data_IF_612704677813
#
_entry.id   IF_612704677813
#
_cell.length_a   1.000
_cell.length_b   1.000
_cell.length_c   1.000
_cell.angle_alpha   90.00
_cell.angle_beta   90.00
_cell.angle_gamma   90.00
#
_symmetry.space_group_name_H-M   'P 1'
#
loop_
_entity.id
_entity.type
_entity.pdbx_description
1 polymer ?
#
# COMPACT_ATOMS: atom_id res chain seq x y z
N UNK A 1 10.30 29.78 -33.14
CA UNK A 1 10.22 29.95 -32.20
C UNK A 1 8.54 29.36 -32.11
N UNK A 2 8.17 28.48 -33.23
CA UNK A 2 6.69 27.83 -33.08
C UNK A 2 6.95 26.11 -32.35
N UNK A 3 7.99 25.58 -31.94
CA UNK A 3 8.38 24.31 -31.13
C UNK A 3 8.24 23.94 -29.84
N UNK A 4 8.22 25.26 -29.20
CA UNK A 4 8.19 25.32 -27.45
C UNK A 4 7.07 25.00 -26.68
N UNK A 5 5.79 25.41 -27.43
CA UNK A 5 4.47 25.62 -26.66
C UNK A 5 4.00 24.16 -27.33
N UNK A 6 4.55 23.06 -28.12
CA UNK A 6 3.93 21.94 -28.17
C UNK A 6 3.96 20.63 -27.35
N UNK A 7 5.48 21.02 -27.03
CA UNK A 7 6.36 20.08 -25.66
C UNK A 7 5.40 20.01 -24.31
N UNK A 8 5.14 21.79 -23.52
CA UNK A 8 4.25 21.53 -22.82
C UNK A 8 2.95 21.25 -22.68
N UNK A 9 2.14 21.04 -23.58
CA UNK A 9 0.80 20.56 -23.67
C UNK A 9 0.98 19.28 -24.01
N UNK A 10 2.32 18.29 -24.39
CA UNK A 10 2.42 17.12 -24.45
C UNK A 10 3.00 16.44 -23.07
N UNK A 11 3.13 16.88 -22.19
CA UNK A 11 3.67 16.43 -21.12
C UNK A 11 2.53 16.70 -20.31
N UNK A 12 1.40 16.99 -19.94
CA UNK A 12 0.21 17.16 -19.67
C UNK A 12 -0.82 15.70 -20.19
N UNK A 13 -0.51 15.10 -20.98
CA UNK A 13 -1.38 14.08 -21.40
C UNK A 13 -0.36 12.78 -20.99
N UNK A 14 0.44 12.20 -20.69
CA UNK A 14 0.94 11.41 -20.14
C UNK A 14 0.98 11.29 -18.71
N UNK A 15 0.44 12.28 -17.63
CA UNK A 15 0.47 12.22 -16.28
C UNK A 15 -0.75 11.12 -15.56
N UNK A 16 -0.53 9.79 -15.84
CA UNK A 16 -1.21 8.65 -15.53
C UNK A 16 -1.33 8.13 -14.25
N UNK A 17 -0.37 8.95 -13.23
CA UNK A 17 0.13 8.72 -12.34
C UNK A 17 -1.66 8.46 -10.99
N UNK A 18 -2.10 9.67 -11.29
CA UNK A 18 -3.30 10.11 -10.96
C UNK A 18 -4.31 8.42 -11.16
N UNK A 19 -4.59 8.48 -12.25
CA UNK A 19 -5.66 7.33 -12.79
C UNK A 19 -5.23 6.65 -12.50
N UNK A 20 -4.05 6.19 -12.58
CA UNK A 20 -3.40 4.51 -11.66
C UNK A 20 -3.76 4.29 -10.43
N UNK A 21 -3.77 5.45 -9.41
CA UNK A 21 -3.64 5.32 -8.20
C UNK A 21 -5.04 4.90 -7.65
N UNK A 22 -6.17 5.25 -8.97
CA UNK A 22 -7.16 5.31 -8.47
C UNK A 22 -7.95 3.83 -8.90
N UNK A 23 -7.29 3.50 -9.94
CA UNK A 23 -7.58 2.00 -10.35
C UNK A 23 -7.39 1.43 -9.19
N UNK A 24 -5.96 0.71 -8.76
CA UNK A 24 -4.78 -0.05 -7.80
C UNK A 24 -6.44 0.28 -6.63
N UNK A 25 -7.27 1.85 -6.06
CA UNK A 25 -8.12 1.69 -5.26
C UNK A 25 -9.17 1.37 -5.40
N UNK A 26 -9.21 0.53 -6.58
CA UNK A 26 -10.86 0.20 -6.66
C UNK A 26 -12.23 1.53 -6.89
N UNK A 27 -11.27 2.86 -7.59
CA UNK A 27 -11.96 3.89 -7.45
C UNK A 27 -12.26 4.36 -9.07
N UNK A 28 -12.85 2.97 -10.00
CA UNK A 28 -12.68 2.82 -11.51
C UNK A 28 -13.54 3.96 -12.33
N UNK A 29 -14.71 4.23 -12.02
CA UNK A 29 -15.66 5.60 -12.01
C UNK A 29 -14.77 6.47 -11.94
N UNK A 30 -14.28 6.95 -11.37
CA UNK A 30 -13.20 8.22 -11.06
C UNK A 30 -12.17 8.54 -11.78
N UNK A 31 -11.23 6.83 -11.78
CA UNK A 31 -9.99 7.02 -12.57
C UNK A 31 -10.37 7.07 -14.21
N UNK A 32 -11.52 6.12 -14.96
CA UNK A 32 -12.46 6.63 -16.17
C UNK A 32 -12.39 8.38 -16.59
N UNK A 33 -13.31 8.61 -15.26
CA UNK A 33 -13.65 10.63 -15.57
C UNK A 33 -12.29 10.98 -15.98
N UNK A 34 -11.28 10.94 -15.11
CA UNK A 34 -10.13 11.59 -15.22
C UNK A 34 -9.13 10.76 -16.58
N UNK A 35 -9.29 9.97 -17.26
CA UNK A 35 -8.88 9.70 -18.33
C UNK A 35 -9.81 10.48 -19.42
N UNK A 36 -11.14 10.66 -19.44
CA UNK A 36 -11.53 10.83 -20.33
C UNK A 36 -11.24 12.29 -20.47
N UNK A 37 -11.49 13.24 -19.11
CA UNK A 37 -11.05 14.64 -18.95
C UNK A 37 -9.72 14.41 -19.85
N UNK A 38 -8.38 14.31 -19.37
CA UNK A 38 -7.58 14.19 -19.58
C UNK A 38 -7.59 13.87 -21.18
N UNK A 39 -7.93 13.16 -22.01
CA UNK A 39 -8.23 13.13 -23.59
C UNK A 39 -8.61 13.91 -24.13
N UNK A 40 -9.49 14.58 -23.71
CA UNK A 40 -10.46 15.86 -24.46
C UNK A 40 -8.93 16.74 -25.14
N UNK A 41 -8.45 16.97 -24.52
CA UNK A 41 -7.32 17.66 -25.62
C UNK A 41 -6.79 16.98 -26.50
N UNK A 42 -6.76 15.62 -26.80
CA UNK A 42 -6.41 15.23 -28.39
C UNK A 42 -7.73 14.80 -29.39
N UNK A 43 -8.76 15.17 -28.75
CA UNK A 43 -10.06 15.42 -29.19
C UNK A 43 -10.04 16.18 -30.61
N UNK A 44 -10.16 16.08 -31.90
CA UNK A 44 -10.12 17.17 -32.70
C UNK A 44 -9.49 17.55 -33.44
N UNK A 45 -8.25 16.74 -33.19
CA UNK A 45 -6.88 17.07 -33.80
C UNK A 45 -6.92 15.94 -35.05
N UNK A 46 -6.01 16.56 -36.27
CA UNK A 46 -5.97 15.83 -37.74
C UNK A 46 -5.14 14.67 -37.76
N UNK A 47 -5.09 13.56 -36.64
CA UNK A 47 -4.11 12.90 -36.50
C UNK A 47 -4.59 12.33 -34.98
N UNK A 48 -5.95 12.21 -34.69
CA UNK A 48 -6.70 11.92 -34.02
C UNK A 48 -6.20 10.27 -33.57
N UNK A 49 -6.34 9.71 -34.18
CA UNK A 49 -6.74 7.97 -33.83
C UNK A 49 -5.56 7.74 -33.27
N UNK A 50 -4.44 8.05 -34.30
CA UNK A 50 -3.22 7.96 -33.76
C UNK A 50 -2.81 8.40 -32.24
N UNK A 51 -3.33 9.26 -32.17
CA UNK A 51 -2.93 10.16 -30.96
C UNK A 51 -3.99 8.93 -29.41
N UNK A 52 -5.03 8.77 -30.04
CA UNK A 52 -6.04 7.59 -29.21
C UNK A 52 -4.75 6.08 -28.80
N UNK A 53 -4.44 5.67 -29.64
CA UNK A 53 -3.86 4.31 -29.55
C UNK A 53 -2.61 5.15 -29.15
N UNK A 54 -1.40 5.84 -28.91
CA UNK A 54 -0.39 6.15 -28.32
C UNK A 54 -0.80 6.78 -26.60
N UNK A 55 -2.26 7.26 -26.45
CA UNK A 55 -2.45 7.77 -25.54
C UNK A 55 -2.59 5.89 -24.69
N UNK A 56 -3.81 5.29 -24.95
CA UNK A 56 -3.90 3.87 -24.39
C UNK A 56 -3.11 3.07 -24.20
N UNK A 57 -1.82 2.91 -25.33
CA UNK A 57 -0.15 2.52 -25.10
C UNK A 57 0.23 3.12 -24.08
N UNK A 58 0.55 4.34 -23.45
CA UNK A 58 1.29 5.23 -22.70
C UNK A 58 0.66 4.85 -21.01
N UNK A 59 -1.04 4.97 -20.87
CA UNK A 59 -1.73 4.38 -19.82
C UNK A 59 -1.32 3.35 -19.56
N UNK A 60 -1.56 2.43 -20.28
CA UNK A 60 -1.41 0.57 -20.31
C UNK A 60 0.29 0.63 -19.68
N UNK A 61 0.98 1.27 -20.12
CA UNK A 61 2.23 1.10 -19.59
C UNK A 61 2.55 1.61 -17.91
N UNK A 62 1.86 2.89 -17.93
CA UNK A 62 2.13 3.38 -16.89
C UNK A 62 1.58 2.23 -15.48
N UNK A 63 0.13 1.73 -16.03
CA UNK A 63 -0.63 0.81 -15.22
C UNK A 63 0.56 -0.44 -14.55
N UNK A 64 0.81 -0.96 -16.09
CA UNK A 64 1.70 -1.85 -15.81
C UNK A 64 2.79 -1.66 -14.63
N UNK A 65 3.42 -0.89 -14.97
CA UNK A 65 4.86 -0.30 -14.17
C UNK A 65 4.42 0.16 -12.80
N UNK A 66 3.07 0.63 -12.52
CA UNK A 66 2.84 0.99 -10.74
C UNK A 66 2.60 0.00 -10.30
N UNK A 67 1.49 -1.30 -11.05
CA UNK A 67 1.16 -2.28 -10.41
C UNK A 67 2.72 -3.82 -10.06
N UNK A 68 3.36 -3.49 -11.24
CA UNK A 68 5.00 -4.20 -10.58
C UNK A 68 5.36 -3.34 -9.37
N UNK A 69 5.63 -2.33 -9.15
CA UNK A 69 6.16 -1.85 -8.38
C UNK A 69 5.74 -2.02 -6.88
N UNK A 70 4.23 -1.87 -7.19
CA UNK A 70 3.77 -1.28 -5.63
C UNK A 70 2.92 -2.90 -5.39
N UNK A 71 3.14 -4.22 -6.08
CA UNK A 71 3.05 -5.91 -5.92
C UNK A 71 3.84 -6.38 -5.94
N UNK A 72 5.26 -6.55 -6.91
CA UNK A 72 5.96 -7.22 -7.12
C UNK A 72 5.99 -8.12 -7.66
N UNK A 73 4.75 -7.89 -8.62
CA UNK A 73 4.17 -8.78 -9.29
C UNK A 73 4.12 -8.45 -10.90
N UNK A 74 4.61 -9.73 -11.89
CA UNK A 74 4.28 -9.25 -13.33
C UNK A 74 2.95 -9.49 -13.61
N UNK A 75 2.46 -8.13 -14.70
CA UNK A 75 1.40 -8.45 -15.18
C UNK A 75 1.59 -8.39 -16.54
N UNK A 76 2.99 -8.77 -17.34
CA UNK A 76 3.13 -8.19 -18.85
C UNK A 76 2.13 -9.32 -19.46
N UNK A 77 1.17 -10.22 -19.25
CA UNK A 77 0.47 -10.94 -20.24
C UNK A 77 -0.79 -9.87 -19.99
N UNK A 78 -1.16 -9.22 -19.49
CA UNK A 78 -2.33 -8.34 -19.06
C UNK A 78 -1.84 -7.02 -20.29
N UNK A 79 -0.80 -6.06 -20.07
CA UNK A 79 -0.25 -5.32 -20.95
C UNK A 79 -0.07 -5.92 -21.76
N UNK A 80 0.83 -7.27 -22.55
CA UNK A 80 0.38 -7.44 -24.33
C UNK A 80 -1.03 -7.43 -24.53
N UNK A 81 -2.06 -8.12 -23.96
CA UNK A 81 -3.15 -8.13 -24.69
C UNK A 81 -4.18 -7.26 -24.22
N UNK A 82 -3.74 -6.13 -23.52
CA UNK A 82 -4.36 -4.77 -23.82
C UNK A 82 -3.41 -4.20 -25.47
N UNK A 83 -2.49 -4.34 -25.11
CA UNK A 83 -1.79 -3.78 -26.54
C UNK A 83 -2.06 -3.94 -28.19
N UNK A 84 -2.75 -5.47 -28.22
CA UNK A 84 -3.37 -6.02 -29.30
C UNK A 84 -4.60 -5.21 -29.44
N UNK A 85 -5.49 -4.82 -28.41
CA UNK A 85 -6.53 -3.77 -28.82
C UNK A 85 -6.57 -2.28 -29.66
N UNK A 86 -5.37 -1.83 -29.32
CA UNK A 86 -5.00 -0.49 -29.92
C UNK A 86 -5.13 -0.78 -31.06
N UNK A 87 -5.13 -1.66 -31.93
CA UNK A 87 -5.22 -1.54 -33.57
C UNK A 87 -6.64 -1.77 -34.16
N UNK A 88 -7.80 -1.97 -32.69
CA UNK A 88 -9.54 -1.47 -33.28
C UNK A 88 -9.50 -0.55 -32.91
N UNK A 89 -9.06 0.57 -32.29
CA UNK A 89 -9.02 1.95 -32.20
C UNK A 89 -9.28 2.84 -33.32
N UNK A 90 -10.69 2.81 -34.18
CA UNK A 90 -10.55 4.12 -34.84
C UNK A 90 -11.19 4.91 -34.56
N UNK A 91 -12.30 5.69 -33.53
CA UNK A 91 -12.34 6.10 -33.52
C UNK A 91 -12.51 6.62 -31.72
N UNK A 92 -13.75 7.72 -31.41
CA UNK A 92 -13.44 8.34 -29.74
C UNK A 92 -14.30 7.23 -29.03
N UNK A 93 -15.57 6.33 -29.54
CA UNK A 93 -15.99 5.64 -29.18
C UNK A 93 -15.44 4.28 -28.76
N UNK A 94 -14.77 3.79 -29.52
CA UNK A 94 -13.51 2.42 -29.49
C UNK A 94 -12.37 3.07 -28.24
N UNK A 95 -12.21 4.16 -28.65
CA UNK A 95 -11.06 4.65 -27.93
C UNK A 95 -11.61 4.52 -26.19
N UNK A 96 -12.47 5.20 -25.88
CA UNK A 96 -13.96 5.35 -24.60
C UNK A 96 -13.88 3.39 -24.18
N UNK A 97 -14.65 3.02 -24.94
CA UNK A 97 -14.48 1.26 -24.87
C UNK A 97 -12.96 0.46 -24.24
N UNK A 98 -12.23 0.74 -25.11
CA UNK A 98 -10.87 0.44 -24.46
C UNK A 98 -10.29 1.03 -23.23
N UNK A 99 -10.24 2.16 -23.19
CA UNK A 99 -9.69 3.14 -22.21
C UNK A 99 -10.22 2.45 -20.74
N UNK A 100 -11.49 2.04 -20.48
CA UNK A 100 -12.72 1.43 -19.96
C UNK A 100 -11.88 -0.29 -19.41
N UNK A 101 -12.25 -0.62 -20.22
CA UNK A 101 -11.72 -2.09 -20.57
C UNK A 101 -10.09 -2.32 -19.65
N UNK A 102 -8.94 -1.50 -19.90
CA UNK A 102 -7.89 -1.59 -19.39
C UNK A 102 -8.03 -1.19 -18.05
N UNK A 103 -8.79 -0.22 -17.48
CA UNK A 103 -9.06 0.34 -16.09
C UNK A 103 -9.67 -0.81 -15.39
N UNK A 104 -10.44 -1.37 -15.75
CA UNK A 104 -11.16 -2.52 -15.32
C UNK A 104 -10.21 -3.97 -14.84
N UNK A 105 -9.90 -4.26 -15.79
CA UNK A 105 -8.89 -5.32 -16.15
C UNK A 105 -7.76 -4.89 -15.08
N UNK A 106 -7.58 -3.52 -14.81
CA UNK A 106 -6.25 -3.67 -13.71
C UNK A 106 -6.65 -3.49 -12.63
N UNK A 107 -7.75 -2.69 -12.18
CA UNK A 107 -8.13 -3.20 -11.10
C UNK A 107 -9.23 -4.47 -10.74
N UNK A 108 -9.10 -4.55 -11.59
CA UNK A 108 -9.71 -6.72 -10.80
C UNK A 108 -8.74 -7.03 -10.67
N UNK A 109 -7.47 -7.03 -11.21
CA UNK A 109 -6.07 -7.50 -11.04
C UNK A 109 -5.60 -7.23 -9.74
N UNK A 110 -5.60 -6.19 -9.37
CA UNK A 110 -5.36 -5.56 -7.79
C UNK A 110 -5.94 -5.58 -7.18
N UNK A 111 -7.41 -5.95 -6.97
CA UNK A 111 -8.41 -6.70 -6.23
C UNK A 111 -7.59 -7.73 -5.52
N UNK A 112 -7.87 -8.51 -6.83
CA UNK A 112 -7.37 -10.40 -6.82
C UNK A 112 -6.33 -10.25 -5.70
N UNK A 113 -5.34 -9.87 -5.96
CA UNK A 113 -4.09 -9.85 -5.06
C UNK A 113 -4.06 -9.00 -3.75
N UNK A 114 -4.92 -7.76 -3.80
CA UNK A 114 -5.40 -7.37 -2.42
C UNK A 114 -5.75 -8.39 -1.71
N UNK A 115 -7.36 -8.97 -2.13
CA UNK A 115 -8.09 -9.99 -1.49
C UNK A 115 -6.57 -11.01 -1.34
N UNK A 116 -5.85 -11.42 -1.47
CA UNK A 116 -4.63 -12.67 -1.74
C UNK A 116 -3.76 -12.12 -0.35
N UNK A 117 -4.00 -10.71 -0.18
CA UNK A 117 -3.28 -10.17 0.79
C UNK A 117 -3.88 -9.95 2.39
N UNK A 118 -5.10 -9.93 2.13
CA UNK A 118 -5.77 -10.04 3.07
C UNK A 118 -5.19 -10.71 4.24
N UNK A 119 -5.06 -11.85 3.63
CA UNK A 119 -5.25 -13.48 4.37
C UNK A 119 -3.85 -13.01 4.96
N UNK A 120 -2.79 -12.73 4.28
CA UNK A 120 -1.43 -12.65 5.17
C UNK A 120 -1.36 -11.71 5.91
N UNK A 121 -2.25 -10.67 6.55
CA UNK A 121 -2.19 -9.96 7.78
C UNK A 121 -1.85 -10.88 8.84
N UNK A 122 -2.66 -11.53 9.09
CA UNK A 122 -3.11 -12.91 9.89
C UNK A 122 -1.73 -13.41 10.15
N UNK A 123 -0.90 -13.63 9.56
CA UNK A 123 0.90 -14.45 8.91
C UNK A 123 1.49 -13.27 9.52
N UNK A 124 1.36 -11.96 9.17
CA UNK A 124 2.19 -10.64 9.91
C UNK A 124 1.46 -10.57 11.24
N UNK A 125 0.97 -10.84 11.56
CA UNK A 125 0.17 -10.47 13.16
C UNK A 125 1.02 -11.75 14.17
N UNK A 126 0.55 -13.41 13.81
CA UNK A 126 1.65 -14.36 14.58
C UNK A 126 2.78 -14.20 14.30
N UNK A 127 3.87 -13.59 13.15
CA UNK A 127 5.14 -13.29 13.30
C UNK A 127 5.31 -12.59 14.12
N UNK A 128 4.46 -11.01 14.11
CA UNK A 128 5.22 -9.87 14.91
C UNK A 128 4.72 -10.30 16.56
N UNK A 129 3.65 -11.15 16.94
CA UNK A 129 3.44 -11.75 18.52
C UNK A 129 4.49 -12.34 18.56
N UNK A 130 5.40 -13.90 17.89
CA UNK A 130 5.98 -14.67 17.78
C UNK A 130 7.58 -14.50 18.22
N UNK A 131 7.96 -13.49 17.62
CA UNK A 131 9.18 -12.55 17.51
C UNK A 131 9.27 -11.02 18.60
N UNK A 132 8.30 -10.97 19.44
CA UNK A 132 7.83 -9.50 19.97
C UNK A 132 9.42 -9.06 21.03
N UNK A 133 9.89 -10.01 21.41
CA UNK A 133 10.53 -9.89 22.32
C UNK A 133 12.26 -9.71 21.83
N UNK A 134 12.40 -9.43 20.37
CA UNK A 134 13.46 -9.19 20.16
C UNK A 134 13.01 -7.52 18.71
N UNK A 135 14.18 -7.26 18.72
CA UNK A 135 14.24 -5.96 17.28
C UNK A 135 13.48 -6.39 16.39
N UNK A 136 12.18 -5.64 15.60
CA UNK A 136 11.50 -6.02 14.40
C UNK A 136 11.65 -5.20 13.23
N UNK A 137 11.71 -5.18 12.19
CA UNK A 137 11.79 -4.12 11.29
C UNK A 137 11.00 -4.53 10.52
N UNK A 138 10.97 -3.57 9.49
CA UNK A 138 9.51 -3.84 8.38
C UNK A 138 10.16 -4.26 7.14
N UNK A 139 11.53 -4.47 7.04
CA UNK A 139 11.66 -5.23 5.69
C UNK A 139 11.41 -6.89 6.19
N UNK A 140 12.08 -7.05 7.43
CA UNK A 140 11.99 -8.25 7.69
C UNK A 140 10.52 -9.01 8.03
N UNK A 141 9.59 -8.30 8.27
CA UNK A 141 8.27 -8.85 8.29
C UNK A 141 7.49 -9.17 6.71
N UNK A 142 8.07 -8.05 6.23
CA UNK A 142 7.43 -7.49 4.38
C UNK A 142 8.22 -8.94 3.93
N UNK A 143 9.24 -9.30 4.01
CA UNK A 143 10.01 -10.65 3.43
C UNK A 143 8.94 -11.90 4.26
N UNK A 144 8.55 -11.90 5.43
CA UNK A 144 7.58 -13.02 5.43
C UNK A 144 6.68 -13.50 4.72
N UNK A 145 5.80 -12.48 4.17
CA UNK A 145 5.05 -12.86 3.10
C UNK A 145 4.81 -12.26 1.78
N UNK A 146 6.24 -12.22 1.04
CA UNK A 146 6.38 -12.04 0.13
C UNK A 146 5.74 -10.37 -0.62
N UNK A 147 5.75 -9.27 0.78
CA UNK A 147 5.59 -7.92 -0.28
C UNK A 147 5.99 -6.94 -0.15
N UNK A 148 6.35 -5.89 -0.95
CA UNK A 148 7.02 -4.69 -0.63
C UNK A 148 6.65 -4.14 0.61
N UNK A 149 7.43 -3.38 0.87
CA UNK A 149 7.33 -2.64 2.55
C UNK A 149 6.44 -1.74 2.41
N UNK A 150 6.06 -0.93 1.43
CA UNK A 150 5.35 -0.08 0.93
C UNK A 150 3.76 -0.58 0.95
N UNK A 151 4.03 -1.42 0.05
CA UNK A 151 2.30 -2.30 0.19
C UNK A 151 1.92 -2.62 1.37
N UNK A 152 2.78 -3.40 2.05
CA UNK A 152 2.63 -3.86 3.46
C UNK A 152 2.46 -2.72 4.28
N UNK A 153 2.60 -1.68 4.83
CA UNK A 153 2.63 -0.54 5.55
C UNK A 153 0.97 -0.04 5.42
N UNK A 154 0.49 0.21 4.13
CA UNK A 154 -0.49 0.10 3.76
C UNK A 154 -2.05 -0.58 3.72
N UNK A 155 -1.80 -1.90 3.40
CA UNK A 155 -2.50 -2.94 3.82
C UNK A 155 -2.87 -3.26 5.10
N UNK A 156 -1.37 -3.10 5.91
CA UNK A 156 -1.75 -3.33 7.39
C UNK A 156 -2.55 -2.56 8.06
N UNK A 157 -2.32 -0.96 7.80
CA UNK A 157 -2.97 0.11 8.23
C UNK A 157 -4.36 0.10 7.70
N UNK A 158 -4.97 -0.22 6.75
CA UNK A 158 -6.20 -0.21 6.36
C UNK A 158 -6.86 -1.37 6.92
N UNK A 159 -6.39 -2.46 6.85
CA UNK A 159 -7.24 -3.95 7.87
C UNK A 159 -7.27 -3.34 9.25
N UNK A 160 -6.30 -3.16 9.74
CA UNK A 160 -5.52 -3.09 11.38
C UNK A 160 -5.87 -1.70 11.83
N UNK A 161 -6.45 -0.65 10.69
CA UNK A 161 -6.77 1.26 11.85
C UNK A 161 -5.06 1.36 12.46
N UNK A 162 -4.29 0.70 12.48
CA UNK A 162 -3.15 1.24 12.97
C UNK A 162 -2.03 0.48 12.24
N UNK A 163 -0.49 1.91 12.63
CA UNK A 163 0.50 0.75 11.72
C UNK A 163 1.54 -0.12 12.39
N UNK A 164 1.84 -0.47 11.64
CA UNK A 164 2.50 -1.90 12.48
C UNK A 164 3.96 -1.27 13.27
N UNK A 165 4.16 -0.24 13.26
CA UNK A 165 4.90 0.11 14.26
C UNK A 165 4.45 0.65 15.56
N UNK A 166 2.87 0.67 15.63
CA UNK A 166 2.19 0.76 16.72
C UNK A 166 1.52 0.15 17.33
N UNK A 167 1.16 -0.89 16.39
CA UNK A 167 0.68 -2.26 16.61
C UNK A 167 1.58 -3.26 17.47
N UNK A 168 3.03 -3.57 17.16
CA UNK A 168 4.09 -4.05 17.39
C UNK A 168 4.18 -2.93 19.38
N UNK A 169 4.46 -1.90 19.45
CA UNK A 169 3.86 -1.29 20.38
C UNK A 169 3.08 -1.42 21.52
N UNK A 170 1.80 -1.49 20.88
CA UNK A 170 0.98 -1.91 21.81
C UNK A 170 0.96 -3.63 22.10
N UNK A 171 1.21 -4.23 21.32
CA UNK A 171 1.30 -5.54 21.94
C UNK A 171 2.96 -5.59 22.64
N UNK A 172 3.63 -5.03 23.11
CA UNK A 172 4.81 -5.63 23.43
C UNK A 172 3.96 -4.64 24.76
N UNK A 173 3.56 -3.39 25.35
CA UNK A 173 2.89 -2.95 26.31
C UNK A 173 2.20 -3.79 26.83
N UNK A 174 1.30 -4.69 26.06
CA UNK A 174 -0.14 -5.70 26.92
C UNK A 174 0.73 -6.76 27.14
N UNK A 175 1.89 -7.34 26.38
CA UNK A 175 3.06 -8.33 27.15
C UNK A 175 3.43 -7.80 28.60
N UNK A 176 3.56 -6.46 29.00
CA UNK A 176 4.43 -5.91 29.64
C UNK A 176 3.08 -6.14 31.33
N UNK A 177 1.89 -5.62 30.83
CA UNK A 177 1.12 -5.39 31.60
C UNK A 177 1.11 -7.17 32.48
N UNK A 178 1.23 -8.14 31.12
CA UNK A 178 0.79 -9.33 31.95
C UNK A 178 2.13 -9.67 32.58
N UNK A 179 2.86 -9.67 32.29
CA UNK A 179 4.06 -9.85 32.95
C UNK A 179 4.24 -9.54 33.97
N UNK A 180 3.80 -7.93 34.38
CA UNK A 180 4.21 -7.64 36.17
C UNK A 180 3.04 -8.15 36.51
N UNK A 181 1.97 -8.53 35.79
CA UNK A 181 0.52 -9.03 36.77
C UNK A 181 0.97 -10.74 37.63
N UNK A 182 1.39 -11.12 36.43
CA UNK A 182 1.30 -13.16 36.44
C UNK A 182 2.95 -13.41 36.89
N UNK A 183 3.61 -12.56 37.12
CA UNK A 183 5.06 -12.94 37.66
C UNK A 183 6.10 -12.15 38.29
N UNK A 184 6.91 -12.73 39.20
CA UNK A 184 7.38 -11.84 40.09
C UNK A 184 9.26 -11.31 39.64
N UNK A 185 9.18 -11.54 38.19
CA UNK A 185 10.09 -10.57 37.38
C UNK A 185 10.64 -9.44 37.45
N UNK A 186 11.82 -9.21 37.86
CA UNK A 186 12.16 -7.96 37.85
C UNK A 186 11.89 -6.98 36.37
N UNK A 187 11.40 -5.80 36.51
CA UNK A 187 10.94 -4.73 35.90
C UNK A 187 12.01 -4.74 34.45
N UNK A 188 13.49 -4.99 34.94
CA UNK A 188 14.54 -4.73 33.78
C UNK A 188 14.07 -6.19 33.44
N UNK A 189 14.24 -7.06 33.78
CA UNK A 189 13.54 -8.72 33.07
C UNK A 189 12.47 -8.33 32.31
N UNK A 190 11.81 -7.74 32.45
CA UNK A 190 10.58 -7.81 31.16
C UNK A 190 10.71 -6.61 30.56
N UNK A 191 11.12 -6.07 30.74
CA UNK A 191 11.66 -4.83 30.13
C UNK A 191 12.56 -5.40 28.48
N UNK A 192 13.51 -6.52 29.17
CA UNK A 192 14.27 -7.62 28.15
C UNK A 192 13.57 -8.46 27.44
N UNK A 193 12.45 -9.17 27.65
CA UNK A 193 10.96 -9.55 27.49
C UNK A 193 10.56 -9.23 26.56
N UNK A 194 10.02 -7.82 26.79
CA UNK A 194 9.52 -7.14 25.73
C UNK A 194 10.11 -6.90 24.36
N UNK A 195 11.38 -7.38 23.95
CA UNK A 195 11.79 -6.50 23.15
C UNK A 195 12.58 -4.92 23.37
N UNK A 196 12.96 -4.59 24.46
CA UNK A 196 13.76 -3.25 24.27
C UNK A 196 14.83 -3.22 25.25
N UNK A 197 16.18 -2.81 24.32
CA UNK A 197 16.60 -3.15 24.74
C UNK A 197 17.38 -2.02 25.76
N UNK A 198 16.64 -0.97 26.13
CA UNK A 198 17.05 0.13 26.94
C UNK A 198 15.90 0.25 27.95
N UNK A 199 15.91 0.08 29.18
CA UNK A 199 15.60 0.52 30.04
C UNK A 199 14.71 1.31 30.37
N UNK A 200 15.05 2.36 30.20
CA UNK A 200 14.86 3.86 30.67
C UNK A 200 13.75 4.21 29.15
N UNK A 201 14.18 4.11 28.04
CA UNK A 201 12.82 3.92 26.85
C UNK A 201 11.93 2.96 27.26
N UNK A 202 11.86 1.68 27.92
CA UNK A 202 10.85 1.38 28.25
C UNK A 202 10.20 1.55 29.14
N UNK A 203 11.03 2.16 30.74
CA UNK A 203 9.79 2.75 31.21
C UNK A 203 8.98 4.41 30.77
N UNK A 204 9.72 5.29 29.57
CA UNK A 204 9.28 6.20 29.54
C UNK A 204 7.97 5.45 28.38
N UNK A 205 7.92 4.45 27.75
CA UNK A 205 6.92 3.82 26.97
C UNK A 205 5.73 3.48 27.42
N UNK A 206 6.17 3.06 28.92
CA UNK A 206 4.97 2.11 29.66
C UNK A 206 4.30 2.94 30.12
N UNK A 207 4.84 4.00 31.16
CA UNK A 207 4.30 5.49 31.31
C UNK A 207 3.36 5.99 30.46
N UNK A 208 4.35 6.02 29.39
CA UNK A 208 2.87 7.10 28.49
C UNK A 208 1.61 6.25 27.84
N UNK A 209 2.29 4.82 27.94
CA UNK A 209 0.56 3.86 27.56
C UNK A 209 0.17 3.66 28.98
N UNK A 210 0.30 3.37 30.07
CA UNK A 210 -0.56 2.80 31.45
C UNK A 210 -0.82 4.20 32.33
N UNK A 211 -0.26 5.16 31.84
CA UNK A 211 -0.40 6.37 33.10
C UNK A 211 0.30 6.07 34.31
N UNK A 212 0.89 5.05 34.30
CA UNK A 212 2.15 5.16 35.50
C UNK A 212 3.20 4.13 35.37
N UNK A 213 4.39 4.28 36.04
CA UNK A 213 5.48 3.30 35.79
C UNK A 213 5.30 2.39 36.63
N UNK A 214 6.12 1.25 35.72
CA UNK A 214 5.39 -0.25 35.41
C UNK A 214 6.06 -1.12 37.25
N UNK A 215 6.83 -0.27 38.06
CA UNK A 215 6.51 -0.56 39.47
C UNK A 215 5.40 -0.27 40.13
N UNK A 216 4.83 1.09 39.60
CA UNK A 216 3.65 1.43 40.34
C UNK A 216 2.55 0.65 40.13
N UNK A 217 2.17 0.57 38.74
CA UNK A 217 1.47 -0.85 37.93
C UNK A 217 1.12 -2.07 38.87
N UNK A 218 2.63 -2.77 38.95
CA UNK A 218 2.65 -3.74 39.62
C UNK A 218 2.51 -4.21 41.13
N UNK A 219 2.51 -3.13 42.01
CA UNK A 219 1.74 -3.04 43.21
C UNK A 219 0.44 -2.39 43.21
N UNK A 220 -0.40 -1.64 42.38
CA UNK A 220 -1.80 -1.81 42.67
C UNK A 220 -2.16 -2.71 41.86
N UNK A 221 -1.92 -3.63 41.54
CA UNK A 221 -2.46 -4.68 41.38
C UNK A 221 -2.27 -5.58 42.45
N UNK A 222 -1.28 -5.83 43.79
CA UNK A 222 -1.49 -6.15 44.75
C UNK A 222 -2.54 -6.07 46.04
N UNK A 223 -2.88 -5.11 45.63
CA UNK A 223 -3.81 -4.02 46.61
C UNK A 223 -4.86 -4.14 46.36
N UNK A 224 -5.52 -4.99 45.08
CA UNK A 224 -6.93 -5.88 45.10
C UNK A 224 -6.93 -7.14 45.23
#
# INVERSE_FOLDING_TARGET
MANEQTDVADERLYRFQEICQLTIRGREKEAYRKMVQQALFIKGGGEEVRLFRVFLNAMNQAHYHILLYTFEASFHQLCYRHGILFHEVENWNEFLRVGKQIINNYAAAANSIHNRYKGAINTVINYIRENIDRPLTLREIADQVYLSRSYLSSIFKETMGENIKDFIYRERMRMAQNLLLSTDAGVQEISCRCGYQSFAYFSASFRRYCHMSPTSFRQRAVVK
#
